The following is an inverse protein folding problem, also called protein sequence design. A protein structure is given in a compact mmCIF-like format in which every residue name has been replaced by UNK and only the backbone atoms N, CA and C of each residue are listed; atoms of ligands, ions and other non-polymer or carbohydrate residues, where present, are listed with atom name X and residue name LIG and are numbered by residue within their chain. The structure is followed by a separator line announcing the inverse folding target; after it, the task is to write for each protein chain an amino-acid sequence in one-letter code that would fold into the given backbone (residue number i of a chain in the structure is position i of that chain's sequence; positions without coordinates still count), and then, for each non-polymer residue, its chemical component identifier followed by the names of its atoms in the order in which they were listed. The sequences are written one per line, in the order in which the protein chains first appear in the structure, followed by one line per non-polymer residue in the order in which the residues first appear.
data_IF_314258559974
#
_entry.id   IF_314258559974
#
_cell.length_a   1.000
_cell.length_b   1.000
_cell.length_c   1.000
_cell.angle_alpha   90.00
_cell.angle_beta   90.00
_cell.angle_gamma   90.00
#
_symmetry.space_group_name_H-M   'P 1'
#
loop_
_entity.id
_entity.type
_entity.pdbx_description
1 polymer ?
#
# COMPACT_ATOMS: atom_id res chain seq x y z
N UNK A 1 -6.40 -6.60 -4.23
CA UNK A 1 -5.54 -6.55 -5.39
C UNK A 1 -4.59 -5.71 -5.09
N UNK A 2 -3.11 -6.35 -4.18
CA UNK A 2 -1.89 -5.41 -4.48
C UNK A 2 -1.48 -4.74 -5.76
N UNK A 3 -1.43 -3.77 -6.88
CA UNK A 3 -1.10 -3.51 -7.70
C UNK A 3 0.48 -3.39 -8.11
N UNK A 4 1.14 -4.76 -8.71
CA UNK A 4 2.32 -4.57 -9.18
C UNK A 4 2.83 -3.07 -9.60
N UNK A 5 4.14 -2.59 -9.36
CA UNK A 5 4.49 -1.32 -9.52
C UNK A 5 6.14 -1.51 -10.23
N UNK A 6 6.86 -0.83 -10.61
CA UNK A 6 8.52 -0.64 -10.74
C UNK A 6 8.43 0.74 -10.62
N UNK A 7 9.33 1.27 -9.83
CA UNK A 7 10.20 2.41 -10.08
C UNK A 7 11.56 2.50 -10.42
N UNK A 8 11.67 3.59 -11.28
CA UNK A 8 13.45 4.12 -12.28
C UNK A 8 13.83 4.57 -11.12
N UNK A 9 15.13 4.54 -11.21
CA UNK A 9 16.06 5.06 -9.96
C UNK A 9 17.27 5.67 -11.10
N UNK A 10 17.71 6.63 -11.50
CA UNK A 10 18.89 7.17 -12.37
C UNK A 10 20.07 8.34 -11.18
N UNK A 11 21.36 7.78 -11.09
CA UNK A 11 21.92 8.37 -10.78
C UNK A 11 21.88 10.18 -10.86
N UNK A 12 21.77 10.63 -9.36
CA UNK A 12 22.33 12.36 -9.12
C UNK A 12 22.75 13.12 -10.32
N UNK A 13 22.98 13.72 -10.67
CA UNK A 13 23.40 15.14 -11.85
C UNK A 13 24.42 15.72 -10.50
N UNK A 14 25.50 15.34 -9.59
CA UNK A 14 26.52 15.14 -9.19
C UNK A 14 27.80 15.17 -9.82
N UNK A 15 29.01 16.08 -9.98
CA UNK A 15 30.13 16.30 -10.49
C UNK A 15 31.06 14.88 -9.81
N UNK A 16 30.65 14.10 -9.04
CA UNK A 16 31.65 13.22 -8.46
C UNK A 16 31.09 11.68 -8.83
N UNK A 17 29.64 11.93 -9.22
CA UNK A 17 29.16 10.43 -9.94
C UNK A 17 29.17 10.62 -11.29
N UNK A 18 30.29 11.76 -12.01
CA UNK A 18 29.70 11.41 -13.19
C UNK A 18 31.18 10.40 -13.97
N UNK A 19 31.58 9.77 -13.28
CA UNK A 19 32.77 8.38 -13.37
C UNK A 19 32.06 7.34 -13.09
N UNK A 20 31.02 7.27 -12.61
CA UNK A 20 29.37 5.80 -12.44
C UNK A 20 28.65 6.16 -13.64
N UNK A 21 28.62 6.99 -14.70
CA UNK A 21 27.84 6.93 -15.93
C UNK A 21 28.52 6.06 -16.88
N UNK A 22 26.98 5.63 -17.12
CA UNK A 22 27.57 4.39 -17.97
C UNK A 22 28.95 3.34 -17.82
N UNK A 23 28.57 3.14 -16.80
CA UNK A 23 29.23 2.01 -16.17
C UNK A 23 28.73 0.89 -16.07
N UNK A 24 29.26 -0.23 -16.36
CA UNK A 24 28.69 -1.80 -16.74
C UNK A 24 28.82 -2.46 -14.71
N UNK A 25 28.46 -3.32 -14.48
CA UNK A 25 28.05 -3.57 -13.55
C UNK A 25 29.44 -4.79 -13.20
N UNK A 26 29.99 -5.10 -14.46
CA UNK A 26 31.60 -5.60 -13.83
C UNK A 26 32.68 -5.00 -13.71
N UNK A 27 32.69 -3.93 -14.52
CA UNK A 27 33.71 -2.57 -13.75
C UNK A 27 33.63 -1.70 -12.81
N UNK A 28 32.31 -1.92 -12.03
CA UNK A 28 32.12 -1.60 -10.34
C UNK A 28 32.90 -2.18 -9.71
N UNK A 29 31.84 -3.88 -9.90
CA UNK A 29 32.97 -4.96 -9.23
C UNK A 29 34.35 -4.90 -9.26
N UNK A 30 34.99 -4.57 -10.28
CA UNK A 30 36.65 -4.59 -10.17
C UNK A 30 37.34 -3.53 -9.75
N UNK A 31 36.22 -2.04 -9.92
CA UNK A 31 36.85 -0.96 -8.97
C UNK A 31 35.70 -1.13 -7.54
N UNK A 32 35.80 -1.96 -7.11
CA UNK A 32 34.56 -2.50 -5.57
C UNK A 32 33.75 -1.13 -5.16
N UNK A 33 33.08 -0.48 -6.62
CA UNK A 33 32.41 0.63 -6.07
C UNK A 33 31.03 -0.36 -6.24
N UNK A 34 30.07 0.24 -4.96
CA UNK A 34 28.81 -0.38 -4.65
C UNK A 34 27.77 0.59 -4.88
N UNK A 35 26.78 -0.22 -6.05
CA UNK A 35 25.51 0.55 -5.99
C UNK A 35 24.82 0.30 -4.89
N UNK A 36 24.52 2.12 -4.33
CA UNK A 36 24.48 2.46 -3.02
C UNK A 36 22.71 3.68 -3.72
N UNK A 37 21.53 3.08 -2.84
CA UNK A 37 20.52 4.21 -3.14
C UNK A 37 20.58 5.99 -3.14
N UNK A 38 21.76 6.48 -2.00
CA UNK A 38 22.10 7.58 -1.87
C UNK A 38 22.72 8.11 -3.21
N UNK A 39 23.48 7.49 -3.75
CA UNK A 39 23.82 8.26 -5.19
C UNK A 39 22.51 8.16 -6.34
N UNK A 40 21.46 7.71 -6.19
CA UNK A 40 20.13 7.67 -7.23
C UNK A 40 19.47 8.78 -6.74
N UNK A 41 18.20 8.76 -8.09
CA UNK A 41 16.77 9.82 -7.47
C UNK A 41 15.79 8.95 -8.21
N UNK A 42 15.05 8.47 -7.16
CA UNK A 42 13.46 8.49 -8.66
C UNK A 42 13.43 9.19 -9.43
N UNK A 43 13.37 8.66 -10.69
CA UNK A 43 12.96 9.21 -11.85
C UNK A 43 11.33 9.08 -12.28
N UNK A 44 11.04 8.02 -12.00
CA UNK A 44 9.85 7.79 -12.16
C UNK A 44 9.18 6.63 -11.60
N UNK A 45 7.81 6.54 -11.17
CA UNK A 45 7.43 5.60 -10.56
C UNK A 45 6.15 4.94 -11.82
N UNK A 46 6.06 3.57 -11.79
CA UNK A 46 4.60 3.11 -12.87
C UNK A 46 4.11 1.92 -12.40
N UNK A 47 3.51 1.47 -12.95
CA UNK A 47 2.32 0.40 -12.70
C UNK A 47 2.70 -0.64 -13.36
N UNK A 48 3.01 -1.71 -13.33
CA UNK A 48 3.44 -3.30 -14.46
C UNK A 48 2.21 -3.94 -14.02
N UNK A 49 2.06 -5.47 -15.25
CA UNK A 49 1.49 -6.29 -15.85
C UNK A 49 2.09 -7.55 -14.22
N UNK A 50 1.54 -8.50 -13.63
CA UNK A 50 1.78 -9.67 -12.96
C UNK A 50 2.58 -10.01 -13.76
N UNK A 51 4.15 -10.34 -13.41
CA UNK A 51 5.27 -11.20 -13.93
C UNK A 51 5.68 -10.29 -15.22
N UNK A 52 5.80 -9.44 -15.30
CA UNK A 52 6.48 -8.39 -16.32
C UNK A 52 8.26 -8.47 -16.01
N UNK A 53 9.07 -8.88 -16.55
CA UNK A 53 10.15 -8.70 -16.83
C UNK A 53 10.39 -7.15 -17.03
N UNK A 54 11.68 -6.70 -16.14
CA UNK A 54 12.55 -5.86 -16.64
C UNK A 54 12.86 -5.20 -17.96
N UNK A 55 13.11 -5.95 -18.79
CA UNK A 55 13.31 -6.14 -20.57
C UNK A 55 12.27 -5.13 -20.97
N UNK A 56 10.60 -5.94 -21.02
CA UNK A 56 9.27 -5.61 -21.18
C UNK A 56 8.97 -4.23 -20.57
N UNK A 57 9.37 -3.83 -19.20
CA UNK A 57 9.24 -2.58 -18.75
C UNK A 57 10.23 -1.65 -19.53
N UNK A 58 11.45 -1.83 -19.63
CA UNK A 58 12.28 -0.80 -20.51
C UNK A 58 11.88 -0.49 -21.82
N UNK A 59 11.78 -1.65 -23.04
CA UNK A 59 10.94 -1.67 -23.72
C UNK A 59 9.54 -0.61 -24.20
N UNK A 60 8.74 -1.02 -22.94
CA UNK A 60 7.28 -0.16 -23.30
C UNK A 60 7.53 1.30 -22.20
N UNK A 61 8.54 2.05 -22.11
CA UNK A 61 8.52 2.65 -21.16
C UNK A 61 9.70 3.25 -22.75
N UNK A 62 10.46 3.07 -23.39
CA UNK A 62 11.27 3.75 -24.82
C UNK A 62 10.19 3.79 -25.85
N UNK A 63 8.91 3.05 -25.87
CA UNK A 63 8.43 3.08 -26.71
C UNK A 63 7.25 4.26 -26.13
N UNK A 64 6.59 4.52 -25.07
CA UNK A 64 5.81 5.83 -24.72
C UNK A 64 6.60 6.22 -23.47
N UNK A 65 7.58 6.96 -23.79
CA UNK A 65 7.41 7.93 -22.16
C UNK A 65 6.62 8.77 -21.55
N UNK A 66 6.09 8.00 -20.40
CA UNK A 66 5.41 8.68 -19.92
C UNK A 66 5.54 10.55 -19.38
N UNK A 67 4.51 10.99 -19.36
CA UNK A 67 4.52 12.28 -19.34
C UNK A 67 5.32 13.10 -17.66
N UNK A 68 5.22 12.39 -17.14
CA UNK A 68 5.31 12.49 -15.52
C UNK A 68 6.84 11.64 -15.15
N UNK A 69 7.71 11.22 -16.46
CA UNK A 69 8.83 10.94 -16.75
C UNK A 69 9.92 12.21 -16.26
N UNK A 70 10.96 12.32 -14.90
CA UNK A 70 11.81 13.47 -15.19
C UNK A 70 13.05 12.96 -15.35
N UNK A 71 13.07 11.95 -16.26
CA UNK A 71 14.82 11.08 -16.22
C UNK A 71 15.18 11.49 -17.58
N UNK A 72 15.88 10.73 -18.04
CA UNK A 72 16.47 10.41 -19.59
C UNK A 72 16.02 9.03 -19.92
N UNK A 73 16.06 8.31 -20.74
CA UNK A 73 15.62 7.29 -21.13
C UNK A 73 16.52 6.13 -20.52
N UNK A 74 15.42 4.67 -20.12
CA UNK A 74 16.39 4.08 -19.34
C UNK A 74 17.76 3.21 -19.98
N UNK A 75 18.93 4.03 -19.20
CA UNK A 75 20.07 3.11 -19.79
C UNK A 75 21.27 2.68 -19.44
N UNK A 76 22.13 2.47 -19.56
CA UNK A 76 23.47 1.78 -18.48
C UNK A 76 23.97 2.33 -17.42
N UNK A 77 23.32 1.67 -16.63
CA UNK A 77 24.13 2.26 -15.08
C UNK A 77 22.74 2.81 -14.31
N UNK A 78 21.42 2.91 -14.93
CA UNK A 78 20.39 2.99 -13.95
C UNK A 78 19.80 1.70 -13.29
N UNK A 79 19.10 1.95 -12.36
CA UNK A 79 18.85 1.19 -11.39
C UNK A 79 17.04 0.85 -11.56
N UNK A 80 16.36 -0.11 -11.61
CA UNK A 80 15.10 -0.65 -11.86
C UNK A 80 14.72 -1.30 -10.65
N UNK A 81 13.71 -0.68 -9.69
CA UNK A 81 13.38 -1.39 -8.79
C UNK A 81 11.68 -2.41 -9.51
N UNK A 82 11.27 -3.76 -9.20
CA UNK A 82 10.39 -4.30 -9.81
C UNK A 82 9.45 -4.38 -8.29
N UNK A 83 8.26 -4.77 -8.54
CA UNK A 83 7.49 -4.74 -6.91
C UNK A 83 6.35 -5.53 -7.55
N UNK A 84 5.86 -7.16 -7.40
CA UNK A 84 5.35 -7.53 -7.54
C UNK A 84 5.02 -8.17 -6.50
N UNK A 85 3.27 -8.23 -6.76
CA UNK A 85 2.39 -8.27 -5.62
C UNK A 85 2.97 -8.82 -4.19
N UNK A 86 4.14 -7.45 -3.74
CA UNK A 86 4.25 -6.94 -2.83
C UNK A 86 6.29 -7.21 -2.77
N UNK A 87 6.73 -8.10 -3.61
CA UNK A 87 8.05 -9.27 -3.66
C UNK A 87 8.77 -7.35 -4.63
N UNK A 88 9.82 -7.00 -3.62
CA UNK A 88 10.55 -6.10 -4.17
C UNK A 88 11.81 -6.72 -4.89
N UNK A 89 11.83 -6.85 -6.23
CA UNK A 89 13.63 -6.94 -6.30
C UNK A 89 14.08 -5.65 -7.56
N UNK A 90 15.34 -5.76 -7.56
CA UNK A 90 16.31 -4.74 -7.55
C UNK A 90 16.96 -5.38 -8.98
N UNK A 91 17.29 -4.21 -9.74
CA UNK A 91 17.72 -4.27 -11.27
C UNK A 91 18.53 -3.55 -11.45
N UNK A 92 20.02 -3.90 -11.48
CA UNK A 92 21.00 -2.98 -12.92
C UNK A 92 20.98 -2.95 -13.76
N UNK A 93 20.38 -1.98 -14.45
CA UNK A 93 20.56 -1.67 -16.09
C UNK A 93 21.81 -1.94 -16.61
N UNK A 94 22.68 -2.85 -17.08
CA UNK A 94 23.97 -3.23 -17.96
C UNK A 94 23.62 -2.98 -19.24
N UNK A 95 24.43 -2.90 -19.98
CA UNK A 95 24.20 -2.35 -21.64
C UNK A 95 23.14 -3.57 -22.21
N UNK A 96 23.14 -4.58 -22.37
CA UNK A 96 22.28 -5.33 -22.83
C UNK A 96 21.26 -6.11 -21.69
N UNK A 97 21.77 -6.55 -20.80
CA UNK A 97 21.40 -7.06 -19.64
C UNK A 97 20.87 -6.54 -18.12
N UNK A 98 20.27 -7.24 -17.59
CA UNK A 98 19.79 -6.88 -16.16
C UNK A 98 20.21 -7.60 -15.46
N UNK A 99 21.01 -7.04 -13.93
CA UNK A 99 21.72 -8.00 -12.81
C UNK A 99 20.86 -7.33 -11.82
N UNK A 100 20.17 -9.00 -11.25
CA UNK A 100 19.55 -8.63 -10.40
C UNK A 100 20.52 -8.19 -8.67
N UNK A 101 19.89 -6.94 -8.32
CA UNK A 101 21.22 -6.34 -6.94
C UNK A 101 20.43 -6.30 -5.62
N UNK A 102 20.73 -7.16 -4.48
CA UNK A 102 19.95 -7.11 -3.56
C UNK A 102 20.75 -5.55 -2.92
N UNK A 103 21.88 -5.43 -2.89
CA UNK A 103 22.33 -4.47 -2.00
C UNK A 103 21.96 -2.89 -1.97
N UNK A 104 20.99 -2.36 -2.83
CA UNK A 104 21.02 -1.36 -3.28
C UNK A 104 19.59 -0.74 -2.08
N UNK A 105 19.05 -1.26 -1.68
CA UNK A 105 17.92 -1.05 -0.57
C UNK A 105 18.39 -0.65 1.04
N UNK A 106 19.44 -0.64 1.33
CA UNK A 106 20.02 -1.10 2.83
C UNK A 106 19.37 -0.01 3.47
N UNK A 107 18.86 1.06 3.41
CA UNK A 107 18.79 2.37 4.21
C UNK A 107 17.79 2.82 5.25
N UNK A 108 16.71 1.75 5.26
CA UNK A 108 15.79 1.56 6.40
C UNK A 108 15.74 0.35 7.82
N UNK A 109 16.79 0.15 7.48
CA UNK A 109 16.96 -0.65 9.08
C UNK A 109 17.90 0.59 9.81
N UNK A 110 17.25 1.49 9.90
CA UNK A 110 17.51 2.04 11.56
C UNK A 110 17.20 1.65 12.67
N UNK A 111 18.23 1.71 13.53
CA UNK A 111 18.82 1.46 14.64
C UNK A 111 17.87 0.23 15.90
N UNK A 112 17.10 -0.39 14.92
CA UNK A 112 16.07 -1.19 15.85
C UNK A 112 16.70 -2.70 16.14
N UNK A 113 18.02 -2.87 16.65
CA UNK A 113 18.53 -4.02 16.49
C UNK A 113 18.32 -5.19 15.97
N UNK A 114 17.75 -5.35 14.39
CA UNK A 114 17.58 -6.58 14.07
C UNK A 114 18.70 -7.55 13.54
N UNK A 115 18.39 -8.59 12.71
CA UNK A 115 19.03 -9.05 11.82
C UNK A 115 19.65 -7.99 10.48
N UNK A 116 20.54 -8.19 10.38
CA UNK A 116 21.51 -7.07 9.06
C UNK A 116 22.28 -8.22 8.40
N UNK A 117 22.47 -7.39 7.33
CA UNK A 117 23.22 -8.50 6.22
C UNK A 117 24.68 -9.21 6.24
N UNK A 118 25.04 -8.30 7.53
CA UNK A 118 26.72 -8.49 7.57
C UNK A 118 26.68 -9.37 9.24
N UNK A 119 25.20 -10.17 9.45
CA UNK A 119 25.20 -10.61 10.78
C UNK A 119 25.87 -12.11 10.07
N UNK A 120 26.53 -12.32 10.97
CA UNK A 120 27.40 -13.50 11.10
C UNK A 120 27.24 -14.40 12.67
N UNK A 121 27.67 -15.49 12.68
CA UNK A 121 27.32 -16.40 14.37
C UNK A 121 25.88 -16.29 14.87
N UNK A 122 25.15 -16.02 13.80
CA UNK A 122 23.49 -15.82 14.54
C UNK A 122 23.15 -17.31 14.92
N UNK A 123 22.52 -17.61 16.50
CA UNK A 123 21.89 -18.69 16.84
C UNK A 123 20.37 -18.45 16.30
N UNK A 124 20.10 -19.33 16.01
CA UNK A 124 18.33 -19.64 15.67
C UNK A 124 17.76 -20.33 16.90
N UNK A 125 17.22 -19.80 17.48
CA UNK A 125 16.10 -20.60 18.64
C UNK A 125 15.53 -21.94 17.95
N UNK A 126 16.01 -22.97 18.81
CA UNK A 126 15.47 -24.36 18.38
C UNK A 126 16.57 -25.14 17.20
N UNK A 127 17.60 -24.57 16.68
CA UNK A 127 18.51 -25.04 15.03
C UNK A 127 20.19 -25.37 16.39
N UNK A 128 20.63 -26.42 16.52
CA UNK A 128 22.30 -26.14 16.34
C UNK A 128 22.91 -25.44 15.86
N UNK A 129 23.79 -24.63 16.13
CA UNK A 129 24.94 -23.97 15.59
C UNK A 129 24.33 -22.79 15.16
N UNK A 130 25.66 -22.09 14.45
CA UNK A 130 26.10 -20.81 13.70
C UNK A 130 25.38 -20.30 12.37
N UNK A 131 24.82 -19.88 11.90
CA UNK A 131 23.95 -19.18 10.79
C UNK A 131 24.65 -17.60 10.14
N UNK A 132 24.69 -17.34 9.29
CA UNK A 132 25.37 -16.53 8.72
C UNK A 132 24.02 -16.25 7.48
N UNK A 133 23.96 -14.55 7.03
CA UNK A 133 23.31 -14.12 6.64
C UNK A 133 23.85 -14.02 4.95
N UNK A 134 23.03 -14.92 3.78
CA UNK A 134 23.62 -15.17 2.63
C UNK A 134 23.03 -14.14 1.81
N UNK A 135 21.47 -13.99 1.71
CA UNK A 135 21.08 -13.27 1.05
C UNK A 135 19.67 -12.42 1.69
N UNK A 136 18.97 -11.63 1.12
CA UNK A 136 17.94 -10.82 2.00
C UNK A 136 16.92 -10.47 1.00
N UNK A 137 15.95 -10.67 1.26
CA UNK A 137 14.57 -9.99 0.35
C UNK A 137 13.47 -8.82 1.27
N UNK A 138 12.87 -7.93 0.21
CA UNK A 138 12.15 -7.29 0.92
C UNK A 138 10.52 -6.98 0.21
N UNK A 139 10.26 -7.43 1.18
CA UNK A 139 8.41 -7.46 0.86
C UNK A 139 7.41 -6.58 1.64
N UNK A 140 6.90 -5.77 0.87
CA UNK A 140 6.26 -4.73 1.78
C UNK A 140 6.86 -3.78 2.66
N UNK A 141 8.37 -3.87 2.72
CA UNK A 141 8.95 -2.58 3.60
C UNK A 141 9.32 -3.40 4.87
N UNK A 142 9.75 -4.75 5.02
CA UNK A 142 9.77 -5.31 5.67
C UNK A 142 11.26 -6.54 5.20
N UNK A 143 11.94 -6.61 6.02
CA UNK A 143 13.35 -7.23 5.14
C UNK A 143 13.72 -8.76 5.92
N UNK A 144 13.43 -9.59 5.19
CA UNK A 144 13.60 -11.40 5.25
C UNK A 144 14.96 -11.87 4.82
N UNK A 145 15.66 -12.55 5.60
CA UNK A 145 16.70 -12.83 5.71
C UNK A 145 16.68 -14.57 5.40
N UNK A 146 18.17 -14.99 4.18
CA UNK A 146 17.93 -16.13 4.42
C UNK A 146 19.11 -16.59 5.20
N UNK A 147 19.38 -17.43 5.86
CA UNK A 147 20.57 -17.56 6.55
C UNK A 147 21.21 -19.09 6.04
N UNK A 148 22.06 -19.20 5.79
CA UNK A 148 22.91 -20.22 5.63
C UNK A 148 23.73 -20.83 7.00
N UNK A 149 24.22 -22.51 7.28
CA UNK A 149 24.58 -22.88 8.07
C UNK A 149 26.17 -22.70 7.93
N UNK A 150 27.03 -21.55 8.87
CA UNK A 150 28.00 -21.59 8.57
C UNK A 150 29.68 -22.90 8.53
N UNK A 151 28.97 -23.73 9.77
CA UNK A 151 30.13 -25.11 9.11
C UNK A 151 29.77 -26.13 8.38
N UNK A 152 28.28 -26.05 7.88
CA UNK A 152 28.26 -27.60 6.62
C UNK A 152 27.83 -26.54 5.38
N UNK A 153 27.53 -25.16 5.28
CA UNK A 153 26.94 -24.20 4.37
C UNK A 153 25.58 -24.85 3.53
N UNK A 154 25.96 -25.43 2.09
CA UNK A 154 25.05 -26.13 1.60
C UNK A 154 25.00 -27.16 1.98
N UNK A 155 25.54 -28.23 2.56
CA UNK A 155 24.45 -29.55 2.75
C UNK A 155 23.88 -29.57 4.12
N UNK A 156 23.63 -28.70 4.40
CA UNK A 156 22.33 -27.92 5.58
C UNK A 156 21.69 -26.69 4.99
N UNK A 157 20.19 -27.13 4.87
CA UNK A 157 19.07 -26.35 4.32
C UNK A 157 19.05 -25.09 5.03
N UNK A 158 19.20 -24.10 3.96
CA UNK A 158 18.64 -22.86 4.22
C UNK A 158 17.17 -22.64 5.14
N UNK A 159 17.67 -21.62 6.01
CA UNK A 159 16.24 -21.02 6.56
C UNK A 159 15.77 -19.58 6.15
N UNK A 160 14.59 -19.59 6.52
CA UNK A 160 14.44 -18.01 6.29
C UNK A 160 13.73 -17.21 8.14
N UNK A 161 14.55 -16.14 7.86
CA UNK A 161 13.56 -15.39 8.92
C UNK A 161 13.34 -13.80 8.73
N UNK A 162 12.67 -13.76 8.98
CA UNK A 162 12.42 -12.22 9.37
C UNK A 162 12.94 -10.99 10.13
N UNK A 163 13.09 -9.88 9.61
CA UNK A 163 13.87 -8.90 10.65
C UNK A 163 14.25 -8.55 11.84
N UNK A 164 13.17 -9.24 12.93
CA UNK A 164 13.22 -9.47 14.02
C UNK A 164 13.29 -11.05 14.64
N UNK A 165 14.16 -11.90 13.60
CA UNK A 165 14.40 -13.04 13.76
C UNK A 165 13.41 -14.32 14.01
N UNK A 166 12.40 -14.33 13.44
CA UNK A 166 11.58 -15.05 13.62
C UNK A 166 11.48 -16.39 12.56
N UNK A 167 11.26 -17.21 12.54
CA UNK A 167 11.57 -18.17 11.52
C UNK A 167 10.30 -18.41 10.83
N UNK A 168 10.15 -18.05 9.80
CA UNK A 168 9.04 -18.33 8.54
C UNK A 168 9.29 -19.75 7.63
N UNK A 169 10.60 -20.08 7.61
CA UNK A 169 10.56 -21.25 6.46
C UNK A 169 11.65 -21.40 7.24
N UNK A 170 11.46 -23.24 7.65
CA UNK A 170 12.45 -24.19 7.42
C UNK A 170 12.87 -25.33 6.45
N UNK A 171 14.10 -25.62 6.20
CA UNK A 171 14.42 -26.02 5.12
C UNK A 171 14.11 -26.22 3.62
N UNK A 172 14.36 -25.01 2.84
CA UNK A 172 15.10 -24.38 1.22
C UNK A 172 16.41 -24.83 0.96
N UNK A 173 16.94 -25.49 -0.23
CA UNK A 173 17.57 -25.89 -0.90
C UNK A 173 18.05 -24.61 -1.85
N UNK A 174 17.07 -24.18 -2.28
CA UNK A 174 17.10 -22.99 -3.80
C UNK A 174 16.96 -21.42 -3.05
N UNK A 175 16.82 -21.41 -1.35
CA UNK A 175 17.14 -20.02 -1.66
C UNK A 175 15.45 -19.06 -1.41
N UNK A 176 15.53 -18.03 -2.03
CA UNK A 176 14.12 -17.75 -1.72
C UNK A 176 13.17 -18.21 -3.47
N UNK A 177 12.83 -19.33 -3.29
CA UNK A 177 12.06 -19.79 -4.38
C UNK A 177 10.74 -19.38 -4.43
N UNK A 178 9.88 -19.43 -5.12
CA UNK A 178 8.78 -18.70 -5.37
C UNK A 178 6.96 -19.33 -4.46
N UNK A 179 8.23 -20.04 -4.07
CA UNK A 179 7.21 -20.86 -2.70
C UNK A 179 7.15 -20.36 -1.39
N UNK A 180 8.33 -20.11 -1.14
CA UNK A 180 8.96 -19.63 -0.25
C UNK A 180 8.61 -18.06 -0.23
N UNK A 181 8.30 -17.27 -1.08
CA UNK A 181 8.21 -15.94 -1.65
C UNK A 181 6.84 -15.59 -1.28
N UNK A 182 5.72 -17.12 -1.53
CA UNK A 182 4.06 -17.26 -1.34
C UNK A 182 4.27 -17.38 0.29
N UNK A 183 4.65 -18.55 1.08
CA UNK A 183 4.81 -18.45 2.11
C UNK A 183 5.22 -16.77 3.04
N UNK A 184 5.83 -16.49 2.61
CA UNK A 184 6.19 -15.05 3.03
C UNK A 184 4.92 -14.19 2.92
N UNK A 185 4.68 -14.07 2.07
CA UNK A 185 3.57 -13.37 1.69
C UNK A 185 2.36 -13.82 2.38
N UNK A 186 1.93 -15.27 2.47
CA UNK A 186 0.70 -15.67 3.28
C UNK A 186 0.99 -14.95 4.59
N UNK A 187 2.19 -15.38 5.07
CA UNK A 187 2.41 -15.10 6.61
C UNK A 187 2.01 -12.95 6.90
N UNK A 188 2.34 -12.40 5.48
CA UNK A 188 1.67 -10.67 5.51
C UNK A 188 0.49 -10.90 5.79
N UNK A 189 -0.24 -11.41 4.46
CA UNK A 189 -1.29 -11.51 4.42
C UNK A 189 -2.32 -12.74 4.82
N UNK A 190 -1.97 -12.80 5.98
CA UNK A 190 -2.76 -14.66 6.26
C UNK A 190 -3.98 -14.22 5.45
N UNK A 191 -4.24 -15.40 5.07
CA UNK A 191 -5.92 -15.78 4.20
C UNK A 191 -6.66 -14.98 5.13
N UNK A 192 -7.61 -14.21 5.21
CA UNK A 192 -8.76 -13.75 6.13
C UNK A 192 -9.31 -15.21 5.55
N UNK A 193 -9.53 -15.88 6.39
CA UNK A 193 -10.49 -17.14 6.26
C UNK A 193 -11.96 -15.99 6.42
N UNK A 194 -12.27 -15.58 5.29
CA UNK A 194 -13.89 -15.70 5.00
C UNK A 194 -14.47 -16.34 5.98
N UNK A 195 -14.61 -16.22 7.20
CA UNK A 195 -15.82 -16.32 7.46
C UNK A 195 -16.73 -16.86 6.92
N UNK A 196 -17.11 -17.09 6.12
CA UNK A 196 -18.69 -17.33 4.98
C UNK A 196 -19.75 -17.06 6.01
N UNK A 197 -19.31 -15.45 6.06
CA UNK A 197 -20.65 -14.85 6.50
C UNK A 197 -20.97 -14.66 4.63
N UNK A 198 -22.29 -15.83 4.75
CA UNK A 198 -22.76 -15.64 3.30
C UNK A 198 -22.73 -14.03 2.77
N UNK A 199 -21.93 -14.19 1.31
CA UNK A 199 -21.83 -13.27 0.64
C UNK A 199 -22.86 -13.04 -0.28
N UNK A 200 -24.21 -12.30 0.16
CA UNK A 200 -25.44 -12.05 -1.00
C UNK A 200 -24.88 -10.68 -1.38
N UNK A 201 -24.63 -11.02 -2.92
CA UNK A 201 -24.43 -10.10 -3.70
C UNK A 201 -25.10 -8.73 -3.68
N UNK A 202 -23.87 -7.61 -3.55
CA UNK A 202 -25.03 -6.33 -3.82
C UNK A 202 -25.40 -6.22 -4.33
N UNK A 203 -26.75 -6.79 -4.34
CA UNK A 203 -27.97 -6.22 -4.77
C UNK A 203 -28.35 -4.89 -5.51
N UNK A 204 -28.81 -4.48 -6.30
CA UNK A 204 -28.60 -3.23 -6.81
C UNK A 204 -30.44 -2.60 -6.34
N UNK A 205 -30.59 -1.65 -6.02
CA UNK A 205 -31.80 -1.44 -5.35
C UNK A 205 -32.91 -1.85 -6.33
N UNK A 206 -33.10 -2.01 -7.38
CA UNK A 206 -33.73 -2.75 -8.41
C UNK A 206 -33.90 -4.32 -9.00
N UNK A 207 -32.87 -4.84 -8.03
CA UNK A 207 -32.87 -6.58 -8.34
C UNK A 207 -33.11 -6.91 -6.93
N UNK A 208 -33.47 -5.83 -6.02
CA UNK A 208 -33.81 -5.82 -4.71
C UNK A 208 -35.20 -6.36 -4.51
N UNK A 209 -35.79 -5.29 -5.55
CA UNK A 209 -37.63 -5.51 -6.27
C UNK A 209 -37.90 -6.95 -6.78
N UNK A 210 -37.28 -7.36 -7.62
CA UNK A 210 -37.57 -8.71 -8.36
C UNK A 210 -37.32 -9.82 -7.43
N UNK A 211 -36.78 -9.80 -6.65
CA UNK A 211 -36.09 -11.54 -5.53
C UNK A 211 -37.13 -11.13 -4.68
N UNK A 212 -37.56 -9.81 -4.16
CA UNK A 212 -38.86 -9.99 -2.92
C UNK A 212 -40.41 -10.37 -3.63
N UNK A 213 -40.27 -10.46 -4.77
CA UNK A 213 -41.77 -10.80 -5.10
C UNK A 213 -42.74 -9.99 -5.01
N UNK A 214 -42.41 -8.64 -4.28
CA UNK A 214 -43.69 -7.96 -4.16
C UNK A 214 -44.50 -7.44 -5.00
N UNK A 215 -43.84 -7.50 -6.16
CA UNK A 215 -44.96 -7.15 -7.40
C UNK A 215 -46.44 -7.77 -7.44
N UNK A 216 -46.50 -9.01 -7.15
CA UNK A 216 -47.65 -10.04 -7.25
C UNK A 216 -48.19 -9.85 -6.19
N UNK A 217 -47.79 -9.35 -4.87
CA UNK A 217 -48.73 -9.27 -3.53
C UNK A 217 -49.00 -7.94 -3.50
N UNK A 218 -48.48 -6.56 -4.36
CA UNK A 218 -49.27 -5.09 -4.31
C UNK A 218 -50.04 -5.12 -5.41
N UNK A 219 -49.80 -6.35 -6.55
CA UNK A 219 -51.26 -6.03 -7.37
C UNK A 219 -52.64 -7.04 -6.81
N UNK A 220 -52.29 -7.65 -6.02
CA UNK A 220 -53.35 -8.69 -4.86
C UNK A 220 -53.62 -7.74 -3.86
N UNK A 221 -53.09 -7.06 -3.24
CA UNK A 221 -53.39 -6.16 -2.09
C UNK A 221 -54.35 -5.43 -2.52
N UNK A 222 -54.33 -4.94 -3.63
CA UNK A 222 -55.93 -4.18 -4.63
C UNK A 222 -57.24 -4.86 -4.41
N UNK A 223 -57.32 -5.88 -4.06
CA UNK A 223 -58.33 -7.09 -4.28
C UNK A 223 -58.97 -7.42 -2.50
N UNK A 224 -57.88 -7.67 -1.64
CA UNK A 224 -58.69 -8.05 -0.31
C UNK A 224 -58.79 -6.86 0.59
N UNK A 225 -59.74 -6.56 0.93
CA UNK A 225 -60.51 -6.09 1.96
C UNK A 225 -60.14 -6.35 3.69
N UNK A 226 -59.45 -5.35 4.26
CA UNK A 226 -59.10 -5.62 5.66
C UNK A 226 -59.90 -6.35 6.52
N UNK A 227 -59.67 -7.23 6.57
CA UNK A 227 -60.41 -8.36 7.72
C UNK A 227 -59.54 -8.25 9.11
N UNK A 228 -59.58 -7.54 9.74
CA UNK A 228 -58.98 -7.75 11.76
C UNK A 228 -60.09 -6.41 12.24
N UNK A 229 -60.90 -6.68 12.36
CA UNK A 229 -61.96 -6.03 12.96
C UNK A 229 -62.15 -6.71 14.66
N UNK A 230 -60.94 -6.88 15.17
CA UNK A 230 -60.66 -7.83 16.91
C UNK A 230 -60.13 -6.66 17.94
N UNK A 231 -59.23 -6.01 17.52
CA UNK A 231 -59.14 -4.54 18.44
C UNK A 231 -59.01 -3.72 18.13
N UNK A 232 -59.71 -2.89 18.93
CA UNK A 232 -60.32 -1.15 18.85
C UNK A 232 -59.57 -0.53 18.45
N UNK A 233 -57.93 -0.94 17.71
CA UNK A 233 -56.90 0.40 17.25
C UNK A 233 -56.90 0.39 16.43
N UNK A 234 -57.63 1.69 15.31
CA UNK A 234 -57.29 2.56 14.24
C UNK A 234 -56.14 3.12 14.11
N UNK A 235 -55.15 2.17 13.85
CA UNK A 235 -54.24 2.79 13.56
C UNK A 235 -53.42 3.45 12.02
N UNK A 236 -54.64 3.16 11.09
CA UNK A 236 -54.46 3.96 9.60
C UNK A 236 -55.80 5.46 9.73
N UNK A 237 -55.74 6.27 10.62
CA UNK A 237 -56.44 7.29 10.61
C UNK A 237 -55.77 8.24 9.89
N UNK A 238 -55.90 9.08 8.43
CA UNK A 238 -55.50 10.48 7.65
C UNK A 238 -55.17 11.08 9.13
N UNK A 239 -53.59 11.50 8.90
CA UNK A 239 -53.53 12.53 10.13
C UNK A 239 -54.48 13.87 9.64
N UNK A 240 -54.93 14.26 11.03
CA UNK A 240 -55.77 15.16 10.90
C UNK A 240 -55.39 16.71 11.42
N UNK A 241 -55.30 17.57 10.11
CA UNK A 241 -54.88 18.51 9.72
C UNK A 241 -53.87 19.01 10.45
N UNK A 242 -52.73 18.92 10.15
CA UNK A 242 -51.86 19.46 10.72
C UNK A 242 -51.69 21.06 10.29
N UNK A 243 -52.00 22.08 11.17
CA UNK A 243 -51.53 23.06 11.36
C UNK A 243 -50.42 23.78 10.38
N UNK A 244 -50.16 24.37 9.69
CA UNK A 244 -49.38 24.58 8.53
C UNK A 244 -48.41 25.49 9.33
N UNK A 245 -47.57 24.77 10.39
CA UNK A 245 -45.91 25.32 10.91
C UNK A 245 -44.93 24.94 10.27
N UNK A 246 -44.46 25.62 9.36
CA UNK A 246 -42.84 25.94 9.29
C UNK A 246 -42.19 26.00 10.31
N UNK A 247 -41.46 24.29 9.64
CA UNK A 247 -40.60 23.79 10.64
C UNK A 247 -39.37 24.91 10.32
N UNK A 248 -39.10 25.40 11.78
CA UNK A 248 -37.68 26.34 11.46
C UNK A 248 -36.45 25.37 11.20
N UNK A 249 -35.62 26.22 10.07
CA UNK A 249 -34.55 25.62 9.89
C UNK A 249 -33.64 25.57 10.62
N UNK A 250 -32.84 23.89 11.05
CA UNK A 250 -31.67 23.70 11.19
C UNK A 250 -30.85 24.83 11.90
N UNK A 251 -30.24 25.52 10.56
CA UNK A 251 -29.39 26.23 10.61
C UNK A 251 -29.60 27.79 11.33
N UNK A 252 -31.02 28.24 11.54
CA UNK A 252 -31.31 29.14 12.10
C UNK A 252 -31.09 28.96 13.82
N UNK A 253 -31.82 28.12 14.60
CA UNK A 253 -31.21 27.20 15.81
C UNK A 253 -29.66 27.24 16.23
N UNK A 254 -28.83 26.76 14.79
CA UNK A 254 -27.43 26.45 15.29
C UNK A 254 -26.93 28.08 15.42
N UNK A 255 -27.27 29.03 14.36
CA UNK A 255 -26.48 30.53 14.41
C UNK A 255 -27.23 31.46 16.12
N UNK A 256 -28.15 31.15 16.09
CA UNK A 256 -28.56 31.68 18.11
C UNK A 256 -28.14 31.22 18.66
N UNK A 257 -27.81 29.57 18.89
CA UNK A 257 -27.08 28.92 19.63
C UNK A 257 -26.18 29.17 19.81
N UNK A 258 -24.75 30.14 18.51
CA UNK A 258 -23.15 30.27 18.12
C UNK A 258 -23.21 31.65 19.06
N UNK A 259 -24.62 32.64 18.58
CA UNK A 259 -24.57 33.75 19.56
C UNK A 259 -24.38 34.32 20.52
N UNK A 260 -25.32 33.02 21.41
CA UNK A 260 -25.55 33.01 22.62
C UNK A 260 -24.20 32.22 23.65
N UNK A 261 -23.61 31.29 23.31
CA UNK A 261 -22.11 31.26 23.44
C UNK A 261 -21.35 32.66 23.65
N UNK A 262 -21.35 32.88 22.58
CA UNK A 262 -20.48 34.50 21.95
C UNK A 262 -20.70 35.34 23.24
N UNK A 263 -21.92 35.13 23.65
CA UNK A 263 -21.77 36.89 24.70
C UNK A 263 -22.04 35.98 26.05
N UNK A 264 -22.32 34.75 26.36
CA UNK A 264 -21.10 33.70 27.64
C UNK A 264 -20.30 33.93 27.63
N UNK A 265 -19.46 33.91 26.77
CA UNK A 265 -18.04 33.78 26.67
C UNK A 265 -16.84 34.60 26.57
N UNK A 266 -17.77 35.94 26.39
CA UNK A 266 -17.29 37.46 26.57
C UNK A 266 -16.66 37.71 25.22
N UNK A 267 -16.14 36.75 24.33
CA UNK A 267 -15.67 36.48 23.11
C UNK A 267 -16.22 37.45 21.96
N UNK A 268 -15.73 38.25 21.63
CA UNK A 268 -16.05 39.13 20.44
C UNK A 268 -16.27 38.52 19.23
N UNK A 269 -17.20 38.10 18.53
CA UNK A 269 -17.56 37.24 17.83
C UNK A 269 -16.82 37.61 16.23
N UNK A 270 -15.76 36.84 15.67
CA UNK A 270 -14.48 37.48 14.71
C UNK A 270 -15.18 38.16 13.46
N UNK A 271 -16.32 38.14 13.26
CA UNK A 271 -16.50 39.24 11.96
C UNK A 271 -16.57 40.71 12.74
N UNK A 272 -17.13 41.11 14.08
CA UNK A 272 -16.84 42.58 14.94
C UNK A 272 -15.47 42.52 14.98
N UNK A 273 -14.61 41.78 14.93
CA UNK A 273 -12.95 42.29 14.84
C UNK A 273 -12.52 42.37 13.40
N UNK A 274 -13.01 41.58 12.51
CA UNK A 274 -12.73 41.66 10.94
C UNK A 274 -13.02 43.02 10.31
N UNK A 275 -14.36 43.65 11.19
CA UNK A 275 -15.23 44.86 10.65
C UNK A 275 -14.30 46.26 10.77
N UNK A 276 -13.98 45.98 12.38
CA UNK A 276 -13.23 47.53 12.85
C UNK A 276 -11.66 47.33 12.09
N UNK A 277 -10.88 46.48 11.84
CA UNK A 277 -9.85 46.19 10.66
C UNK A 277 -9.64 47.16 9.15
N UNK A 278 -10.84 47.24 8.97
CA UNK A 278 -11.31 47.83 7.96
C UNK A 278 -11.39 49.13 8.09
N UNK A 279 -12.09 49.79 8.69
CA UNK A 279 -11.97 51.45 8.60
C UNK A 279 -10.65 52.09 9.61
N UNK A 280 -10.09 51.64 9.95
CA UNK A 280 -8.82 52.75 10.22
C UNK A 280 -7.46 52.71 8.88
N UNK A 281 -7.84 51.60 7.98
CA UNK A 281 -6.78 52.21 7.00
C UNK A 281 -7.22 52.69 5.50
N UNK A 282 -8.39 53.55 5.73
CA UNK A 282 -8.55 54.97 4.89
C UNK A 282 -8.86 56.54 5.90
N UNK A 283 -7.25 56.64 6.19
CA UNK A 283 -6.92 58.46 5.87
C UNK A 283 -5.09 58.39 5.66
#
# INVERSE_FOLDING_TARGET
MSASQFAVYQLKKKPELRNLLFRTYEELAKDQIPVQMENYEQVYLGTMKLGETPEQIKKELEKKQPHNYKGHAVSTSDVLILNDEGVMTTYYVNKDTFIEISDFMKVISSESGGLTKDTVGYEIEGKDGTWEVIDYLLIEGKNYFLMEHEQYGKDVAYVVLDQNGNVLVDGTYNGFDDVVKQKILDSLHPPVQEQTEDYKPKLDNWQKYMENGEYLRSAEITEEANYNMIDGLKNNAAPKDKKNRQKESVLTKLNEKKEEVARRSGQKTMREVMGQDIEHSKK
#
